data_IF_056628163963
#
_entry.id   IF_056628163963
#
_cell.length_a   1.000
_cell.length_b   1.000
_cell.length_c   1.000
_cell.angle_alpha   90.00
_cell.angle_beta   90.00
_cell.angle_gamma   90.00
#
_symmetry.space_group_name_H-M   'P 1'
#
loop_
_entity.id
_entity.type
_entity.pdbx_description
1 polymer ?
#
# COMPACT_ATOMS: atom_id res chain seq x y z
N UNK A 1 -17.07 -8.05 13.44
CA UNK A 1 -18.20 -7.66 13.99
C UNK A 1 -19.12 -7.44 11.94
N UNK A 2 -20.27 -8.08 12.05
CA UNK A 2 -21.10 -8.13 10.89
C UNK A 2 -21.52 -6.93 10.48
N UNK A 3 -21.21 -6.03 9.49
CA UNK A 3 -22.37 -4.69 9.70
C UNK A 3 -22.90 -4.78 8.63
N UNK A 4 -22.93 -5.93 7.49
CA UNK A 4 -23.57 -6.04 6.16
C UNK A 4 -25.13 -6.07 6.37
N UNK A 5 -25.86 -5.00 6.07
CA UNK A 5 -27.45 -5.06 6.30
C UNK A 5 -27.90 -4.71 7.24
N UNK A 6 -26.97 -3.98 7.95
CA UNK A 6 -27.43 -3.09 9.25
C UNK A 6 -27.37 -1.89 9.12
N UNK A 7 -28.19 -1.11 10.69
CA UNK A 7 -27.99 0.32 10.99
C UNK A 7 -27.18 0.32 12.11
N UNK A 8 -26.32 1.46 12.05
CA UNK A 8 -25.59 1.92 12.88
C UNK A 8 -25.49 2.96 13.86
N UNK A 9 -26.19 3.26 14.93
CA UNK A 9 -25.99 3.97 15.52
C UNK A 9 -24.58 5.16 16.41
N UNK A 10 -24.35 6.02 16.30
CA UNK A 10 -23.26 6.70 16.75
C UNK A 10 -23.70 7.84 17.51
N UNK A 11 -23.19 8.16 18.33
CA UNK A 11 -23.76 9.75 19.43
C UNK A 11 -22.78 10.38 18.85
N UNK A 12 -21.84 10.64 18.35
CA UNK A 12 -20.98 11.43 17.51
C UNK A 12 -20.31 10.72 16.05
N UNK A 13 -20.16 11.52 14.60
CA UNK A 13 -19.77 11.20 13.79
C UNK A 13 -19.37 12.78 12.99
N UNK A 14 -18.24 12.59 12.24
CA UNK A 14 -17.37 13.34 11.29
C UNK A 14 -18.24 13.15 10.15
N UNK A 15 -19.20 13.84 9.34
CA UNK A 15 -19.55 13.86 8.65
C UNK A 15 -18.97 14.80 7.28
N UNK A 16 -19.38 14.71 6.04
CA UNK A 16 -18.55 15.31 4.95
C UNK A 16 -18.66 17.22 5.35
N UNK A 17 -20.02 17.44 5.73
CA UNK A 17 -20.60 18.89 6.46
C UNK A 17 -19.99 19.37 7.81
N UNK A 18 -19.36 18.09 8.63
CA UNK A 18 -18.80 18.24 9.85
C UNK A 18 -19.67 17.84 11.09
N UNK A 19 -19.29 17.77 12.39
CA UNK A 19 -19.82 17.16 13.26
C UNK A 19 -21.01 16.87 13.56
N UNK A 20 -21.57 16.09 13.53
CA UNK A 20 -23.41 15.25 13.67
C UNK A 20 -23.57 14.64 14.71
N UNK A 21 -24.70 14.72 15.85
CA UNK A 21 -24.94 13.82 16.62
C UNK A 21 -26.03 12.87 16.00
N UNK A 22 -26.31 11.90 17.12
CA UNK A 22 -27.24 10.90 17.15
C UNK A 22 -27.41 10.63 15.67
N UNK A 23 -26.26 10.49 14.58
CA UNK A 23 -26.47 9.63 13.56
C UNK A 23 -26.84 8.60 13.58
N UNK A 24 -27.33 7.85 12.23
CA UNK A 24 -27.32 6.33 12.34
C UNK A 24 -26.81 6.50 10.30
N UNK A 25 -26.03 5.22 10.10
CA UNK A 25 -25.86 4.92 9.05
C UNK A 25 -25.97 3.95 8.60
N UNK A 26 -26.56 3.45 7.38
CA UNK A 26 -27.10 2.58 7.03
C UNK A 26 -26.20 2.02 5.96
N UNK A 27 -25.82 0.57 6.13
CA UNK A 27 -25.18 -0.23 5.73
C UNK A 27 -25.63 -1.20 4.64
N UNK A 28 -25.71 -1.24 3.03
CA UNK A 28 -26.53 -2.33 1.81
C UNK A 28 -26.04 -3.45 2.73
N UNK A 29 -26.62 -4.42 1.44
CA UNK A 29 -26.25 -5.82 1.32
C UNK A 29 -24.99 -5.70 0.69
N UNK A 30 -24.15 -4.58 0.23
CA UNK A 30 -22.68 -5.21 -0.56
C UNK A 30 -21.95 -4.20 0.15
N UNK A 31 -22.15 -3.82 1.70
CA UNK A 31 -21.28 -3.43 2.42
C UNK A 31 -20.87 -2.20 2.67
N UNK A 32 -21.73 -1.40 1.26
CA UNK A 32 -21.47 0.11 1.37
C UNK A 32 -22.37 1.09 1.53
N UNK A 33 -22.36 2.34 2.45
CA UNK A 33 -23.04 3.28 3.73
C UNK A 33 -24.14 3.41 1.83
N UNK A 34 -24.99 3.41 2.35
CA UNK A 34 -26.34 3.77 1.31
C UNK A 34 -27.44 4.70 2.00
N UNK A 35 -27.42 5.33 3.50
CA UNK A 35 -27.79 6.66 3.72
C UNK A 35 -27.31 6.89 4.88
N UNK A 36 -26.83 8.28 5.63
CA UNK A 36 -26.80 9.14 6.42
C UNK A 36 -27.90 10.14 6.64
N UNK A 37 -28.36 9.47 8.33
CA UNK A 37 -29.30 10.19 9.14
C UNK A 37 -28.94 10.56 10.49
N UNK A 38 -29.86 11.90 10.39
CA UNK A 38 -29.52 12.62 11.90
C UNK A 38 -31.13 12.29 12.67
N UNK A 39 -30.82 12.23 14.07
CA UNK A 39 -31.92 12.41 15.13
C UNK A 39 -33.28 11.30 14.13
N UNK A 40 -33.07 9.94 14.05
CA UNK A 40 -34.38 9.02 13.62
C UNK A 40 -34.45 8.34 14.75
N UNK A 41 -35.73 7.93 14.92
CA UNK A 41 -36.30 7.01 15.66
C UNK A 41 -35.96 5.45 14.75
N UNK A 42 -35.05 5.06 14.27
CA UNK A 42 -34.48 4.05 13.31
C UNK A 42 -34.48 2.69 14.33
N UNK A 43 -34.85 1.21 14.17
CA UNK A 43 -34.04 0.53 14.53
C UNK A 43 -32.97 0.54 14.34
N UNK A 44 -32.34 0.24 15.56
CA UNK A 44 -30.77 -0.20 15.47
C UNK A 44 -30.27 -1.21 15.67
N UNK A 45 -29.61 -1.87 14.97
CA UNK A 45 -29.10 -3.01 14.69
C UNK A 45 -27.34 -3.12 15.55
N UNK A 46 -26.98 -2.24 15.19
CA UNK A 46 -25.25 -2.09 16.26
C UNK A 46 -25.41 -0.33 16.97
N UNK A 47 -25.51 -0.27 18.38
CA UNK A 47 -25.03 1.05 18.90
C UNK A 47 -24.18 1.24 19.43
N UNK A 48 -23.27 2.38 19.07
CA UNK A 48 -21.75 2.84 19.07
C UNK A 48 -22.19 3.63 20.05
N UNK A 49 -23.11 4.24 21.08
CA UNK A 49 -23.51 4.93 22.04
C UNK A 49 -22.18 6.04 22.38
N UNK A 50 -21.20 4.92 22.92
CA UNK A 50 -20.13 5.53 23.49
C UNK A 50 -18.94 5.81 22.68
N UNK A 51 -19.15 5.68 21.23
CA UNK A 51 -17.97 6.05 20.28
C UNK A 51 -18.33 7.06 19.68
N UNK A 52 -17.07 7.56 19.27
CA UNK A 52 -17.15 8.66 17.65
C UNK A 52 -17.12 7.86 16.65
N UNK A 53 -17.36 7.92 15.35
CA UNK A 53 -17.06 7.75 13.90
C UNK A 53 -16.64 8.58 13.44
N UNK A 54 -15.67 8.19 12.54
CA UNK A 54 -14.78 9.28 11.86
C UNK A 54 -14.61 8.22 11.02
N UNK A 55 -14.45 9.16 9.49
CA UNK A 55 -13.70 8.21 8.25
C UNK A 55 -12.92 7.94 7.87
N UNK A 56 -12.90 6.68 8.03
CA UNK A 56 -10.90 6.08 8.12
C UNK A 56 -9.97 6.91 6.98
N UNK A 57 -9.04 6.99 7.32
CA UNK A 57 -7.52 7.22 5.86
C UNK A 57 -6.94 5.91 5.13
N UNK A 58 -6.85 7.22 4.19
CA UNK A 58 -5.79 6.24 3.20
C UNK A 58 -4.61 6.61 3.40
N UNK A 59 -3.39 5.67 3.48
CA UNK A 59 -2.23 5.94 3.38
C UNK A 59 -1.78 6.45 1.55
N UNK A 60 -1.18 7.07 1.34
CA UNK A 60 -1.28 7.34 0.02
C UNK A 60 0.24 7.37 -0.23
N UNK A 61 1.23 6.81 0.28
CA UNK A 61 2.77 6.70 0.22
C UNK A 61 3.04 5.81 1.07
N UNK A 62 3.46 4.41 0.47
CA UNK A 62 3.94 3.25 0.98
C UNK A 62 5.12 2.40 0.28
N UNK A 63 6.65 1.97 0.60
CA UNK A 63 7.07 1.50 0.32
C UNK A 63 7.17 0.00 1.14
N UNK A 64 6.38 -0.90 1.05
CA UNK A 64 6.59 -2.02 2.11
C UNK A 64 7.24 -2.65 2.50
N UNK A 65 8.34 -3.20 2.05
CA UNK A 65 9.65 -3.50 2.18
C UNK A 65 10.68 -3.14 3.11
N UNK A 66 10.41 -2.20 3.13
CA UNK A 66 11.13 -0.79 4.13
C UNK A 66 11.10 -1.03 4.71
N UNK A 67 9.86 -1.41 5.92
CA UNK A 67 9.24 -1.70 7.12
C UNK A 67 10.19 -2.32 7.80
N UNK A 68 10.80 -3.52 6.96
CA UNK A 68 11.97 -4.95 7.85
C UNK A 68 13.06 -3.63 7.88
N UNK A 69 13.54 -2.45 7.29
CA UNK A 69 14.29 -1.86 8.08
C UNK A 69 13.92 -1.26 9.59
N UNK A 70 13.09 -0.86 10.06
CA UNK A 70 12.86 -0.54 11.48
C UNK A 70 13.97 -0.82 12.37
N UNK A 71 14.09 0.35 12.86
CA UNK A 71 14.98 -0.11 13.87
C UNK A 71 16.86 -0.14 13.78
N UNK A 72 17.07 0.19 12.47
CA UNK A 72 18.06 0.27 12.22
C UNK A 72 17.95 1.17 11.13
N UNK A 73 17.32 1.87 11.08
CA UNK A 73 17.39 2.95 10.14
C UNK A 73 17.96 4.11 10.84
N UNK A 74 16.99 4.00 11.91
CA UNK A 74 16.35 5.41 12.52
C UNK A 74 17.44 5.22 13.62
N UNK A 75 18.45 4.37 14.31
CA UNK A 75 19.41 4.33 14.86
C UNK A 75 21.03 5.56 14.19
N UNK A 76 21.13 6.57 14.88
CA UNK A 76 22.61 7.17 14.66
C UNK A 76 23.44 6.21 14.53
N UNK A 77 24.67 6.49 13.38
CA UNK A 77 25.81 5.74 13.38
C UNK A 77 26.83 6.08 14.35
N UNK A 78 27.74 5.64 14.98
CA UNK A 78 28.53 5.50 15.86
C UNK A 78 29.36 7.22 15.42
N UNK A 79 29.57 7.23 14.22
CA UNK A 79 30.45 7.94 13.68
C UNK A 79 29.89 9.63 12.70
N UNK A 80 28.45 8.92 13.48
CA UNK A 80 27.60 10.68 13.10
C UNK A 80 27.12 11.08 11.92
N UNK A 81 27.64 10.45 10.59
CA UNK A 81 27.70 10.89 9.04
C UNK A 81 26.77 10.60 8.64
N UNK A 82 25.18 10.04 9.24
CA UNK A 82 24.28 9.71 8.82
C UNK A 82 23.41 10.74 7.79
N UNK A 83 22.96 10.03 6.33
CA UNK A 83 22.76 10.67 5.05
C UNK A 83 21.33 9.76 4.48
N UNK A 84 21.07 10.10 3.37
CA UNK A 84 20.29 9.70 2.78
C UNK A 84 21.08 8.58 1.89
N UNK A 85 22.64 8.57 1.17
CA UNK A 85 23.42 7.99 1.26
C UNK A 85 23.90 6.79 2.08
N UNK A 86 23.43 6.55 3.66
CA UNK A 86 23.99 5.72 4.02
C UNK A 86 22.61 5.24 4.28
N UNK A 87 21.51 5.39 4.32
CA UNK A 87 20.25 4.81 4.76
C UNK A 87 20.23 3.71 3.73
N UNK A 88 20.51 4.52 2.53
CA UNK A 88 20.43 3.69 0.32
C UNK A 88 21.14 2.60 0.60
N UNK A 89 22.48 2.59 1.20
CA UNK A 89 23.23 1.35 1.02
C UNK A 89 22.63 0.11 2.00
N UNK A 90 21.96 0.76 3.32
CA UNK A 90 21.57 -0.15 4.03
C UNK A 90 20.15 -0.84 3.32
N UNK A 91 19.10 -0.29 2.48
CA UNK A 91 18.03 -0.63 1.75
C UNK A 91 18.91 -1.73 0.43
N UNK A 92 19.70 -1.60 0.03
CA UNK A 92 20.34 -2.68 -0.73
C UNK A 92 20.79 -3.50 -0.28
N UNK A 93 21.77 -3.47 1.74
CA UNK A 93 22.01 -4.63 1.85
C UNK A 93 20.61 -5.41 2.36
N UNK A 94 19.39 -4.76 2.70
CA UNK A 94 17.82 -5.64 2.29
C UNK A 94 17.68 -6.27 1.31
N UNK A 95 18.05 -5.50 0.61
CA UNK A 95 17.59 -5.90 -0.99
C UNK A 95 17.92 -7.56 -1.65
N UNK A 96 19.30 -7.10 -1.27
CA UNK A 96 20.12 -8.14 -1.53
C UNK A 96 19.61 -9.69 -0.71
N UNK A 97 18.89 -9.79 0.34
CA UNK A 97 18.69 -10.59 1.08
C UNK A 97 16.56 -11.04 0.73
N UNK A 98 16.13 -10.63 0.94
CA UNK A 98 14.75 -10.35 0.83
C UNK A 98 14.02 -11.60 -0.57
N UNK A 99 13.17 -11.97 -0.49
CA UNK A 99 12.93 -13.08 -1.42
C UNK A 99 11.28 -13.34 -1.24
N UNK A 100 10.58 -13.90 -1.97
CA UNK A 100 8.74 -13.01 -2.18
C UNK A 100 8.09 -13.32 -1.00
N UNK A 101 8.10 -14.63 -0.33
CA UNK A 101 7.80 -14.92 1.01
C UNK A 101 7.93 -13.94 1.75
N UNK A 102 9.50 -13.63 1.88
CA UNK A 102 9.58 -12.29 2.78
C UNK A 102 9.11 -10.93 3.01
N UNK A 103 8.54 -10.51 1.43
CA UNK A 103 8.33 -9.57 0.71
C UNK A 103 6.74 -9.49 1.29
N UNK A 104 6.16 -10.93 1.28
CA UNK A 104 4.46 -10.85 1.28
C UNK A 104 4.50 -11.14 2.91
N UNK A 105 5.23 -11.02 3.84
CA UNK A 105 5.06 -11.62 5.19
C UNK A 105 5.53 -10.02 5.74
N UNK A 106 6.44 -9.63 5.29
CA UNK A 106 7.08 -7.96 5.49
C UNK A 106 5.56 -7.13 4.88
N UNK A 107 5.39 -7.31 3.82
CA UNK A 107 3.93 -6.22 3.12
C UNK A 107 2.50 -6.78 4.47
N UNK A 108 2.31 -7.95 4.50
CA UNK A 108 1.41 -8.28 5.63
C UNK A 108 1.52 -7.48 6.82
N UNK A 109 2.84 -7.50 7.36
CA UNK A 109 2.38 -7.18 8.86
C UNK A 109 2.56 -5.42 8.79
N UNK A 110 3.29 -4.83 7.94
CA UNK A 110 2.97 -3.70 7.80
C UNK A 110 1.57 -3.26 7.55
N UNK A 111 0.52 -3.76 6.81
CA UNK A 111 -0.58 -3.73 6.52
C UNK A 111 -1.52 -3.58 8.07
N UNK A 112 -1.01 -4.41 8.66
CA UNK A 112 -1.78 -4.66 9.77
C UNK A 112 -1.67 -3.83 10.85
N UNK A 113 -0.15 -2.97 10.72
CA UNK A 113 0.33 -2.20 11.41
C UNK A 113 -0.55 -0.53 10.82
N UNK A 114 -0.88 -0.65 10.22
CA UNK A 114 -1.83 0.12 8.82
C UNK A 114 -3.36 0.33 9.74
N UNK A 115 -3.86 -0.79 9.44
CA UNK A 115 -5.18 -1.30 9.57
C UNK A 115 -5.38 -0.92 11.23
N UNK A 116 -4.57 -1.41 12.62
CA UNK A 116 -4.32 -1.01 14.12
C UNK A 116 -4.38 0.43 13.99
N UNK A 117 -3.88 1.44 13.13
CA UNK A 117 -3.55 2.72 13.51
C UNK A 117 -4.79 3.59 12.14
N UNK A 118 -6.01 2.81 11.81
CA UNK A 118 -7.02 3.31 11.36
C UNK A 118 -7.01 3.71 10.08
N UNK A 119 -6.11 3.17 9.44
CA UNK A 119 -6.16 3.63 7.65
C UNK A 119 -6.99 1.98 7.20
N UNK A 120 -7.47 1.97 6.32
CA UNK A 120 -8.31 1.30 5.43
C UNK A 120 -7.67 1.06 3.83
N UNK A 121 -7.08 1.81 3.47
CA UNK A 121 -6.39 1.73 2.67
C UNK A 121 -4.95 2.33 2.51
N UNK A 122 -4.00 1.52 0.94
CA UNK A 122 -2.66 2.08 0.94
C UNK A 122 -2.49 2.64 -0.74
N UNK A 123 -2.00 3.55 -0.74
CA UNK A 123 -1.04 3.65 -2.10
C UNK A 123 0.74 3.04 -2.37
N UNK A 124 0.08 2.10 -2.84
CA UNK A 124 1.55 1.05 -2.69
C UNK A 124 2.47 1.54 -4.20
N UNK A 125 3.92 2.78 -3.53
CA UNK A 125 5.01 2.66 -4.45
C UNK A 125 5.72 1.66 -4.60
N UNK A 126 5.49 0.47 -5.94
CA UNK A 126 6.17 -1.02 -5.54
C UNK A 126 6.91 -0.51 -7.09
N UNK A 127 8.48 -0.61 -6.44
CA UNK A 127 9.51 -0.62 -7.48
C UNK A 127 10.47 -2.39 -7.59
N UNK A 128 10.31 -3.12 -6.62
CA UNK A 128 10.80 -3.68 -6.64
C UNK A 128 10.28 -5.18 -7.58
N UNK A 129 11.06 -5.53 -8.57
CA UNK A 129 10.39 -6.19 -9.52
C UNK A 129 11.43 -7.53 -9.81
N UNK A 130 12.40 -7.64 -9.74
CA UNK A 130 13.34 -8.66 -10.23
C UNK A 130 14.12 -9.57 -9.05
N UNK A 131 14.64 -10.77 -9.10
CA UNK A 131 14.81 -11.43 -8.36
C UNK A 131 16.83 -10.64 -7.84
N UNK A 132 17.27 -11.12 -6.78
CA UNK A 132 18.83 -10.88 -6.27
C UNK A 132 19.49 -11.15 -7.44
N UNK A 133 20.43 -9.75 -7.85
CA UNK A 133 21.06 -9.63 -8.98
C UNK A 133 20.46 -9.21 -10.30
N UNK A 134 19.09 -8.73 -9.97
CA UNK A 134 18.63 -8.21 -11.16
C UNK A 134 17.51 -9.09 -12.39
N UNK A 135 17.99 -10.70 -12.34
CA UNK A 135 17.09 -11.54 -13.80
C UNK A 135 15.85 -11.30 -13.29
N UNK A 136 14.93 -11.92 -14.28
CA UNK A 136 13.55 -11.77 -14.23
C UNK A 136 13.31 -13.03 -13.42
N UNK A 137 12.71 -12.63 -12.82
CA UNK A 137 11.29 -14.03 -12.61
C UNK A 137 10.56 -14.62 -13.38
N UNK A 138 10.38 -16.29 -13.59
CA UNK A 138 9.26 -16.96 -14.62
C UNK A 138 8.00 -16.06 -15.10
N UNK A 139 7.10 -15.45 -13.45
CA UNK A 139 6.53 -14.63 -13.51
C UNK A 139 6.80 -13.42 -12.93
N UNK A 140 7.11 -12.73 -13.94
CA UNK A 140 7.27 -11.13 -13.75
C UNK A 140 6.49 -10.32 -12.82
N UNK A 141 4.97 -10.66 -12.71
CA UNK A 141 4.76 -9.61 -11.87
C UNK A 141 4.55 -10.68 -10.11
N UNK A 142 5.78 -11.31 -10.11
CA UNK A 142 5.69 -12.48 -8.86
C UNK A 142 5.92 -11.52 -7.35
N UNK A 143 6.48 -10.44 -7.22
CA UNK A 143 6.46 -9.70 -6.63
C UNK A 143 5.47 -8.56 -6.25
N UNK A 144 4.69 -8.35 -7.04
CA UNK A 144 3.34 -7.64 -7.11
C UNK A 144 2.59 -8.31 -6.55
N UNK A 145 2.61 -9.67 -7.27
CA UNK A 145 1.79 -10.49 -6.78
C UNK A 145 1.31 -10.95 -5.13
N UNK A 146 3.00 -10.78 -4.68
CA UNK A 146 2.57 -11.08 -2.88
C UNK A 146 2.78 -10.19 -2.60
N UNK A 147 2.42 -8.73 -2.95
CA UNK A 147 1.75 -7.75 -2.22
C UNK A 147 0.34 -7.52 -2.60
N UNK A 148 -0.02 -8.17 -3.23
CA UNK A 148 -1.80 -8.44 -3.83
C UNK A 148 -2.51 -9.50 -2.94
N UNK A 149 -1.52 -10.58 -2.90
CA UNK A 149 -1.78 -11.62 -1.73
C UNK A 149 -2.11 -11.43 -0.18
N UNK A 150 -0.58 -10.46 -0.13
CA UNK A 150 -0.58 -9.73 1.29
C UNK A 150 -2.15 -8.80 2.00
N UNK A 151 -2.54 -7.90 0.76
CA UNK A 151 -3.36 -7.15 0.92
C UNK A 151 -4.81 -7.27 0.59
N UNK A 152 -4.84 -8.66 0.16
CA UNK A 152 -5.98 -10.25 0.22
C UNK A 152 -6.07 -10.34 1.90
N UNK A 153 -5.44 -10.99 2.13
CA UNK A 153 -4.84 -11.54 3.83
C UNK A 153 -5.25 -10.44 4.63
N UNK A 154 -4.91 -9.67 4.74
CA UNK A 154 -5.09 -8.52 5.89
C UNK A 154 -6.44 -7.56 5.60
N UNK A 155 -7.34 -7.50 4.55
CA UNK A 155 -8.13 -7.01 3.80
C UNK A 155 -8.16 -5.38 4.04
N UNK A 156 -6.81 -4.67 3.69
CA UNK A 156 -7.11 -3.44 3.01
C UNK A 156 -7.00 -3.27 1.72
N UNK A 157 -7.70 -2.04 1.47
CA UNK A 157 -7.72 -1.65 0.15
C UNK A 157 -6.18 -1.39 -0.32
N UNK A 158 -5.89 -1.57 -1.72
CA UNK A 158 -4.73 -1.28 -2.13
C UNK A 158 -4.91 -0.38 -3.23
N UNK A 159 -4.16 0.58 -3.93
CA UNK A 159 -3.78 0.78 -5.14
C UNK A 159 -1.85 0.74 -5.31
N UNK A 160 -2.15 -0.25 -5.86
CA UNK A 160 -0.73 -0.74 -6.45
C UNK A 160 -0.27 -0.12 -7.80
N UNK A 161 0.82 0.63 -7.27
CA UNK A 161 1.94 1.47 -8.17
C UNK A 161 3.11 1.06 -9.09
N UNK A 162 2.84 -0.06 -9.21
CA UNK A 162 4.37 -0.76 -10.08
C UNK A 162 5.09 0.75 -10.91
N UNK A 163 6.28 0.78 -10.30
CA UNK A 163 7.10 1.86 -11.10
C UNK A 163 8.11 1.18 -12.30
N UNK A 164 7.95 2.67 -13.08
CA UNK A 164 9.31 2.41 -14.39
C UNK A 164 10.58 3.04 -13.83
N UNK A 165 11.50 1.76 -13.64
CA UNK A 165 12.56 1.84 -13.47
C UNK A 165 13.93 1.74 -14.40
N UNK A 166 14.08 3.05 -15.01
CA UNK A 166 15.25 2.51 -16.64
C UNK A 166 16.42 2.71 -16.14
N UNK A 167 16.85 4.10 -15.27
CA UNK A 167 18.30 4.83 -15.52
C UNK A 167 18.99 4.76 -13.86
N UNK A 168 19.89 4.94 -13.51
CA UNK A 168 20.73 4.77 -12.31
C UNK A 168 20.72 5.91 -11.78
N UNK A 169 20.27 6.99 -12.51
CA UNK A 169 20.49 8.73 -12.00
C UNK A 169 20.05 9.57 -13.27
N UNK A 170 19.94 10.66 -12.67
CA UNK A 170 19.68 11.68 -13.70
C UNK A 170 20.90 12.45 -14.83
N UNK A 171 21.68 11.49 -14.92
CA UNK A 171 23.01 11.71 -15.70
C UNK A 171 22.88 10.54 -16.89
N UNK A 172 21.61 10.10 -16.63
CA UNK A 172 21.37 9.01 -17.83
C UNK A 172 22.54 7.60 -18.03
N UNK A 173 22.99 7.82 -16.20
CA UNK A 173 24.40 6.47 -16.13
C UNK A 173 23.16 5.35 -15.96
N UNK A 174 23.55 3.92 -16.12
CA UNK A 174 23.08 2.09 -16.07
C UNK A 174 23.14 2.26 -14.61
N UNK A 175 22.02 1.48 -14.59
CA UNK A 175 21.63 0.63 -13.35
C UNK A 175 22.97 0.08 -12.57
N UNK A 176 23.13 -0.23 -11.61
CA UNK A 176 24.19 -0.69 -10.66
C UNK A 176 23.85 -1.44 -9.32
N UNK A 177 24.46 -2.86 -9.06
CA UNK A 177 23.69 -3.56 -7.64
C UNK A 177 22.45 -3.03 -7.50
N UNK A 178 22.08 -2.99 -6.16
CA UNK A 178 20.66 -3.15 -5.81
C UNK A 178 19.54 -2.27 -6.59
N UNK A 179 20.15 -1.46 -7.35
CA UNK A 179 18.47 -1.34 -8.36
C UNK A 179 18.73 -2.36 -9.57
N UNK A 180 19.27 -2.93 -9.90
CA UNK A 180 19.01 -3.91 -10.98
C UNK A 180 17.35 -5.17 -10.60
N UNK A 181 17.47 -5.24 -9.30
CA UNK A 181 16.10 -5.20 -9.11
C UNK A 181 14.93 -4.67 -9.33
N UNK A 182 15.41 -3.03 -9.35
CA UNK A 182 13.85 -2.67 -9.80
C UNK A 182 13.34 -2.26 -11.42
N UNK A 183 15.10 -2.96 -12.15
CA UNK A 183 15.22 -2.32 -13.37
C UNK A 183 14.20 -3.29 -14.25
N UNK A 184 13.17 -2.07 -14.83
CA UNK A 184 12.54 -2.18 -16.24
C UNK A 184 12.79 -1.35 -17.38
N UNK A 185 11.92 -1.66 -18.68
CA UNK A 185 12.22 -0.60 -19.68
C UNK A 185 11.15 -0.79 -20.14
N UNK A 186 10.11 0.36 -20.74
CA UNK A 186 9.02 0.27 -21.32
C UNK A 186 8.23 -0.95 -21.68
N UNK A 187 8.84 -1.69 -22.62
CA UNK A 187 8.61 -3.36 -22.96
C UNK A 187 8.27 -3.95 -21.73
N UNK A 188 9.10 -4.32 -21.21
CA UNK A 188 8.95 -4.94 -19.93
C UNK A 188 8.18 -4.36 -18.95
N UNK A 189 7.63 -3.38 -18.61
CA UNK A 189 6.67 -2.32 -17.66
C UNK A 189 5.23 -3.08 -18.01
N UNK A 190 5.45 -2.54 -19.95
CA UNK A 190 3.54 -2.95 -20.36
C UNK A 190 3.35 -4.79 -19.73
N UNK A 191 3.96 -5.50 -20.09
CA UNK A 191 4.14 -6.68 -19.71
C UNK A 191 3.78 -7.40 -18.47
N UNK A 192 4.62 -6.35 -17.31
CA UNK A 192 4.41 -6.60 -15.69
C UNK A 192 2.89 -6.00 -15.49
N UNK A 193 2.90 -4.30 -16.17
CA UNK A 193 1.01 -3.85 -15.80
C UNK A 193 0.41 -4.65 -15.97
N UNK A 194 -0.05 -5.52 -17.54
CA UNK A 194 -1.13 -6.21 -17.85
C UNK A 194 -0.88 -7.44 -17.21
N UNK A 195 -0.14 -8.24 -16.97
CA UNK A 195 -0.12 -9.38 -15.97
C UNK A 195 -0.76 -9.31 -14.25
N UNK A 196 0.18 -7.92 -14.38
CA UNK A 196 -0.81 -8.02 -12.46
C UNK A 196 -2.25 -7.42 -12.74
N UNK A 197 -2.58 -6.76 -13.77
CA UNK A 197 -3.92 -5.94 -13.98
C UNK A 197 -4.87 -7.36 -14.68
N UNK A 198 -4.54 -8.72 -14.73
CA UNK A 198 -5.29 -9.59 -14.52
C UNK A 198 -5.54 -10.59 -13.41
N UNK A 199 -4.67 -10.35 -12.53
CA UNK A 199 -4.22 -10.32 -11.37
C UNK A 199 -6.13 -9.90 -10.75
N UNK A 200 -5.30 -8.76 -10.54
CA UNK A 200 -6.37 -7.36 -10.00
C UNK A 200 -7.94 -7.52 -10.27
N UNK A 201 -8.09 -8.24 -11.56
CA UNK A 201 -9.56 -8.68 -11.99
C UNK A 201 -10.31 -9.50 -10.81
N UNK A 202 -9.32 -10.23 -9.82
CA UNK A 202 -10.12 -11.16 -9.30
C UNK A 202 -10.54 -10.28 -7.80
N UNK A 203 -10.46 -9.07 -7.67
CA UNK A 203 -10.68 -8.42 -5.96
C UNK A 203 -10.95 -7.06 -6.42
N UNK A 204 -12.62 -6.75 -6.08
CA UNK A 204 -13.16 -5.57 -6.37
C UNK A 204 -12.17 -4.07 -5.55
N UNK A 205 -11.63 -4.24 -4.33
CA UNK A 205 -11.01 -3.64 -3.59
C UNK A 205 -9.32 -3.33 -3.72
N UNK A 206 -9.38 -3.85 -5.18
CA UNK A 206 -7.64 -3.38 -5.90
C UNK A 206 -8.04 -2.17 -7.00
N UNK A 207 -6.63 -1.89 -7.04
CA UNK A 207 -6.74 -0.93 -8.07
C UNK A 207 -5.05 -0.71 -8.82
N UNK A 208 -5.07 -0.20 -9.69
CA UNK A 208 -3.56 -0.44 -10.61
C UNK A 208 -3.63 1.10 -10.95
N UNK A 209 -2.31 1.82 -10.35
CA UNK A 209 -1.79 2.80 -11.32
C UNK A 209 -0.64 2.46 -11.92
N UNK A 210 0.32 3.63 -12.23
CA UNK A 210 1.46 3.93 -12.01
C UNK A 210 2.67 5.09 -12.15
N UNK A 211 3.64 4.22 -11.91
CA UNK A 211 4.51 5.54 -11.36
C UNK A 211 6.16 5.47 -11.79
N UNK A 212 6.72 7.17 -12.10
CA UNK A 212 7.55 6.77 -12.36
C UNK A 212 8.73 7.26 -11.44
N UNK A 213 9.83 6.41 -11.18
CA UNK A 213 10.44 6.36 -9.85
C UNK A 213 11.50 7.88 -9.51
N UNK A 214 11.70 8.68 -10.49
CA UNK A 214 12.33 9.96 -10.39
C UNK A 214 12.04 10.92 -11.54
N UNK A 215 12.24 12.28 -11.24
CA UNK A 215 12.53 13.21 -12.52
C UNK A 215 13.57 12.47 -13.30
N UNK A 216 14.87 11.61 -13.33
CA UNK A 216 15.85 11.11 -14.33
C UNK A 216 14.67 10.57 -15.22
N UNK A 217 13.86 9.77 -15.20
CA UNK A 217 12.99 9.28 -16.11
C UNK A 217 11.80 10.45 -17.05
N UNK A 218 11.97 11.81 -16.64
CA UNK A 218 10.82 12.72 -17.92
C UNK A 218 11.90 13.21 -18.51
N UNK A 219 13.21 13.17 -18.97
CA UNK A 219 14.00 13.78 -19.42
C UNK A 219 14.36 12.38 -20.57
N UNK A 220 13.81 11.30 -21.14
CA UNK A 220 14.18 10.34 -21.73
C UNK A 220 12.99 10.50 -23.02
#
# INVERSE_FOLDING_TARGET
>A
MDIINKHIFAKKALLPNGWSNNVIIEIDQSGLISNVTENNNHKVDVDLNEEIILPAMNNLHSHSFQRAMAGLTEARSPQGNDNFWSWRNLMYQFLDVLNPEEIYSITLFSQMEMLQSGYVGVGEFHYLHNQIGGTKYDNIAELSEKILEASAESGISICLLPVVYERGGCDNRELEGGQLRFHNNIDTFEKLYNQIKVFLSKNENFSLGVAAHSLSLIHI
#
